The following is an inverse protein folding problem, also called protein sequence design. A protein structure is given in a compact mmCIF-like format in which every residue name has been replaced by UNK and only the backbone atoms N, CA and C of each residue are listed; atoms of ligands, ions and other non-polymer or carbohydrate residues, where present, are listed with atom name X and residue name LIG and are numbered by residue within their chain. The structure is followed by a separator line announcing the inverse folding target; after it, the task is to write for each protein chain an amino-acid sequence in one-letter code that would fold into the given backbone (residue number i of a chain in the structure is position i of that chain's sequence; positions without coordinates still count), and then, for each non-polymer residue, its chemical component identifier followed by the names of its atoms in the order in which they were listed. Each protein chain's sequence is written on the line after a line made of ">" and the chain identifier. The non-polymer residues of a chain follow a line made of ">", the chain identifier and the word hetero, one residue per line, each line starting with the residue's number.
data_IF_275357392091
#
_entry.id   IF_275357392091
#
_cell.length_a   1.000
_cell.length_b   1.000
_cell.length_c   1.000
_cell.angle_alpha   90.00
_cell.angle_beta   90.00
_cell.angle_gamma   90.00
#
_symmetry.space_group_name_H-M   'P 1'
#
loop_
_entity.id
_entity.type
_entity.pdbx_description
1 polymer ?
#
# COMPACT_ATOMS: atom_id res chain seq x y z
N UNK A 1 -87.18 -15.78 6.45
CA UNK A 1 -86.25 -15.24 5.52
C UNK A 1 -84.92 -14.57 6.26
N UNK A 2 -84.13 -15.38 6.46
CA UNK A 2 -82.94 -14.45 7.02
C UNK A 2 -81.98 -13.77 6.08
N UNK A 3 -81.67 -12.25 5.93
CA UNK A 3 -80.94 -11.37 5.38
C UNK A 3 -79.53 -11.50 5.81
N UNK A 4 -78.20 -11.83 5.00
CA UNK A 4 -77.31 -12.08 5.67
C UNK A 4 -76.57 -10.64 5.52
N UNK A 5 -76.06 -10.00 6.40
CA UNK A 5 -74.77 -8.73 6.54
C UNK A 5 -73.99 -9.18 6.21
N UNK A 6 -73.38 -8.52 4.78
CA UNK A 6 -72.21 -9.28 4.49
C UNK A 6 -71.06 -7.50 4.63
N UNK A 7 -70.38 -7.90 5.82
CA UNK A 7 -69.67 -6.61 6.65
C UNK A 7 -68.45 -6.63 5.81
N UNK A 8 -68.11 -5.42 4.80
CA UNK A 8 -67.26 -4.96 4.67
C UNK A 8 -65.40 -4.27 4.94
N UNK A 9 -64.54 -5.26 5.38
CA UNK A 9 -63.72 -5.05 5.44
C UNK A 9 -62.24 -4.50 5.50
N UNK A 10 -62.70 -2.80 5.54
CA UNK A 10 -61.21 -2.18 4.42
C UNK A 10 -60.02 -2.57 5.44
N UNK A 11 -59.51 -3.02 4.31
CA UNK A 11 -57.43 -3.36 4.27
C UNK A 11 -56.51 -2.38 4.73
N UNK A 12 -56.53 -1.33 5.40
CA UNK A 12 -55.42 -0.76 5.64
C UNK A 12 -53.85 -1.27 5.28
N UNK A 13 -53.84 -0.47 4.18
CA UNK A 13 -52.55 -0.22 3.78
C UNK A 13 -51.41 0.32 4.50
N UNK A 14 -50.31 -0.55 5.65
CA UNK A 14 -49.54 0.48 5.31
C UNK A 14 -48.44 0.37 4.76
N UNK A 15 -48.07 1.27 4.03
CA UNK A 15 -46.42 1.81 3.18
C UNK A 15 -45.57 1.82 4.25
N UNK A 16 -44.58 0.71 4.73
CA UNK A 16 -43.65 0.84 5.01
C UNK A 16 -42.40 1.44 4.41
N UNK A 17 -42.46 2.68 5.31
CA UNK A 17 -41.05 3.16 4.37
C UNK A 17 -39.78 3.09 4.95
N UNK A 18 -39.19 2.13 4.02
CA UNK A 18 -37.76 1.96 3.96
C UNK A 18 -36.96 3.75 3.84
N UNK A 19 -36.39 3.72 5.01
CA UNK A 19 -35.08 4.74 5.25
C UNK A 19 -34.07 4.12 4.82
N UNK A 20 -33.53 4.12 3.47
CA UNK A 20 -32.13 3.63 3.19
C UNK A 20 -31.09 4.90 4.18
N UNK A 21 -30.44 4.53 4.76
CA UNK A 21 -29.57 4.81 5.94
C UNK A 21 -28.30 4.40 5.03
N UNK A 22 -28.00 5.73 4.44
CA UNK A 22 -26.65 6.39 4.11
C UNK A 22 -25.59 6.03 4.43
N UNK A 23 -24.74 4.76 5.07
CA UNK A 23 -23.73 5.00 5.63
C UNK A 23 -22.60 5.61 4.87
N UNK A 24 -22.86 6.97 5.55
CA UNK A 24 -21.34 8.00 4.98
C UNK A 24 -19.82 7.02 5.45
N UNK A 25 -19.03 6.41 5.37
CA UNK A 25 -18.14 5.97 5.28
C UNK A 25 -17.17 7.29 5.42
N UNK A 26 -17.41 7.95 6.97
CA UNK A 26 -15.95 8.60 7.48
C UNK A 26 -14.74 8.02 6.98
N UNK A 27 -13.72 8.95 6.15
CA UNK A 27 -12.72 8.74 6.03
C UNK A 27 -12.04 8.80 7.74
N UNK A 28 -11.14 7.33 7.52
CA UNK A 28 -10.30 7.01 8.45
C UNK A 28 -9.53 7.68 8.49
N UNK A 29 -8.91 8.88 9.75
CA UNK A 29 -7.77 9.72 9.65
C UNK A 29 -6.92 8.59 10.11
N UNK A 30 -6.17 8.39 8.73
CA UNK A 30 -4.86 7.18 9.15
C UNK A 30 -4.08 8.40 10.52
N UNK A 31 -3.75 7.33 11.17
CA UNK A 31 -3.07 7.73 12.66
C UNK A 31 -1.51 8.08 12.09
N UNK A 32 -0.79 9.12 12.48
CA UNK A 32 0.62 9.60 12.23
C UNK A 32 1.34 8.39 13.14
N UNK A 33 1.93 7.75 12.49
CA UNK A 33 3.01 6.76 12.95
C UNK A 33 4.01 7.06 13.59
N UNK A 34 4.18 7.24 14.78
CA UNK A 34 5.40 7.46 15.92
C UNK A 34 6.76 7.32 15.16
N UNK A 35 7.44 8.01 14.89
CA UNK A 35 8.75 7.64 14.78
C UNK A 35 9.43 7.85 13.01
N UNK A 36 7.78 7.53 12.02
CA UNK A 36 7.93 7.66 10.50
C UNK A 36 9.08 8.42 9.65
N UNK A 37 8.94 9.78 10.40
CA UNK A 37 9.54 11.16 9.97
C UNK A 37 11.19 10.62 8.98
N UNK A 38 11.72 9.85 9.48
CA UNK A 38 13.23 9.58 8.65
C UNK A 38 12.97 8.99 8.10
N UNK A 39 11.92 8.11 7.29
CA UNK A 39 11.53 6.90 6.52
C UNK A 39 10.47 7.84 5.44
N UNK A 40 10.11 9.16 5.83
CA UNK A 40 9.40 9.56 4.79
C UNK A 40 10.32 10.23 3.98
N UNK A 41 9.79 10.69 2.26
CA UNK A 41 10.33 10.87 1.13
C UNK A 41 10.53 9.90 0.10
N UNK A 42 11.15 10.56 -1.20
CA UNK A 42 11.42 9.51 -2.50
C UNK A 42 12.73 8.73 -2.58
N UNK A 43 12.82 7.97 -2.68
CA UNK A 43 13.94 7.32 -2.20
C UNK A 43 14.41 5.99 -3.72
N UNK A 44 14.96 6.06 -4.02
CA UNK A 44 15.67 5.45 -5.64
C UNK A 44 16.49 3.98 -5.26
N UNK A 45 16.61 3.46 -6.40
CA UNK A 45 17.45 2.25 -6.63
C UNK A 45 17.35 1.89 -8.22
N UNK A 46 18.51 1.28 -8.67
CA UNK A 46 18.39 1.06 -9.91
C UNK A 46 17.02 0.86 -10.69
N UNK A 47 16.80 1.14 -11.81
CA UNK A 47 15.32 1.62 -12.27
C UNK A 47 14.17 0.93 -11.31
N UNK A 48 14.22 1.57 -9.95
CA UNK A 48 13.08 1.28 -8.80
C UNK A 48 12.86 2.59 -8.15
N UNK A 49 11.84 2.81 -7.46
CA UNK A 49 11.41 3.80 -7.01
C UNK A 49 10.64 3.41 -5.79
N UNK A 50 10.76 4.52 -4.40
CA UNK A 50 10.05 4.09 -3.62
C UNK A 50 9.33 5.07 -2.70
N UNK A 51 8.21 5.28 -2.64
CA UNK A 51 7.84 6.75 -1.98
C UNK A 51 6.94 6.21 -1.09
N UNK A 52 7.55 7.22 0.52
CA UNK A 52 6.90 7.13 1.23
C UNK A 52 6.30 8.41 1.46
N UNK A 53 5.15 7.94 2.42
CA UNK A 53 4.26 9.41 2.82
C UNK A 53 3.99 9.25 4.19
N UNK A 54 3.78 10.84 5.10
CA UNK A 54 3.84 10.79 6.42
C UNK A 54 2.86 10.27 7.19
N UNK A 55 2.08 9.73 6.09
CA UNK A 55 1.11 8.84 7.14
C UNK A 55 0.80 7.68 7.06
N UNK A 56 1.86 6.83 6.91
CA UNK A 56 2.61 5.66 6.57
C UNK A 56 2.31 4.83 5.53
N UNK A 57 1.67 5.65 4.27
CA UNK A 57 1.47 4.74 2.84
C UNK A 57 2.69 4.77 2.42
N UNK A 58 3.36 3.58 1.67
CA UNK A 58 4.28 3.72 0.41
C UNK A 58 3.76 3.12 -0.96
N UNK A 59 4.56 2.73 -1.75
CA UNK A 59 5.27 3.03 -2.90
C UNK A 59 5.66 2.63 -3.73
N UNK A 60 6.57 1.09 -3.27
CA UNK A 60 7.12 1.13 -4.91
C UNK A 60 6.96 0.71 -6.20
N UNK A 61 7.61 1.11 -6.69
CA UNK A 61 7.54 1.14 -7.96
C UNK A 61 8.80 0.66 -9.12
N UNK A 62 8.84 -0.61 -9.88
CA UNK A 62 9.70 -1.16 -10.36
C UNK A 62 9.51 -1.88 -11.66
N UNK A 63 11.36 -2.29 -12.08
CA UNK A 63 10.73 -2.77 -13.66
C UNK A 63 10.33 -4.24 -13.54
N UNK A 64 9.09 -4.92 -13.84
CA UNK A 64 8.82 -6.55 -13.82
C UNK A 64 9.54 -6.76 -15.50
N UNK A 65 10.43 -7.33 -15.49
CA UNK A 65 10.88 -8.03 -16.58
C UNK A 65 11.04 -9.80 -16.38
N UNK A 66 9.53 -10.20 -16.07
CA UNK A 66 9.61 -11.48 -15.58
C UNK A 66 9.05 -12.12 -17.09
N UNK A 67 8.41 -11.68 -17.92
CA UNK A 67 7.50 -11.77 -19.37
C UNK A 67 8.78 -11.73 -20.38
N UNK A 68 10.15 -11.56 -19.74
CA UNK A 68 11.06 -10.84 -20.75
C UNK A 68 11.98 -11.60 -20.76
N UNK A 69 12.35 -11.55 -22.59
CA UNK A 69 13.67 -12.88 -23.04
C UNK A 69 14.94 -12.44 -22.15
N UNK A 70 15.62 -14.00 -22.59
CA UNK A 70 17.10 -14.26 -21.90
C UNK A 70 18.30 -13.16 -21.95
N UNK A 71 17.48 -12.34 -23.69
CA UNK A 71 18.42 -11.54 -23.98
C UNK A 71 17.35 -10.15 -24.28
N UNK A 72 16.53 -9.61 -23.39
CA UNK A 72 15.52 -8.23 -23.79
C UNK A 72 16.49 -7.31 -24.57
N UNK A 73 15.51 -6.43 -25.39
CA UNK A 73 15.54 -5.46 -26.38
C UNK A 73 15.06 -4.73 -24.95
N UNK A 74 16.05 -3.41 -25.19
CA UNK A 74 16.23 -2.32 -24.57
C UNK A 74 14.41 -1.86 -24.39
N UNK A 75 13.99 -1.44 -23.22
CA UNK A 75 12.40 -1.22 -22.70
C UNK A 75 11.56 -2.50 -22.70
N UNK A 76 12.47 -3.57 -22.39
CA UNK A 76 10.84 -4.86 -22.32
C UNK A 76 10.67 -5.10 -20.49
N UNK A 77 9.85 -5.28 -20.68
CA UNK A 77 8.75 -5.29 -18.84
C UNK A 77 8.39 -4.09 -18.85
N UNK A 78 7.60 -4.33 -17.67
CA UNK A 78 5.96 -3.73 -17.39
C UNK A 78 6.79 -3.36 -15.98
N UNK A 79 5.48 -2.16 -15.99
CA UNK A 79 5.73 -1.30 -14.63
C UNK A 79 5.24 -2.06 -13.53
N UNK A 80 5.66 -3.00 -12.60
CA UNK A 80 5.26 -3.02 -11.38
C UNK A 80 4.87 -2.43 -10.41
N UNK A 81 4.43 -2.65 -9.37
CA UNK A 81 3.73 -1.48 -7.94
C UNK A 81 3.77 -2.68 -6.91
N UNK A 82 4.24 -2.05 -5.99
CA UNK A 82 3.90 -2.76 -4.58
C UNK A 82 3.74 -1.41 -3.80
N UNK A 83 1.94 -1.33 -3.04
CA UNK A 83 1.18 -0.56 -2.00
C UNK A 83 1.33 -1.15 -1.13
N UNK A 84 1.39 0.11 -0.17
CA UNK A 84 2.04 -0.84 1.04
C UNK A 84 1.41 0.27 2.39
N UNK A 85 1.50 -0.80 3.70
CA UNK A 85 1.26 0.68 4.81
C UNK A 85 2.17 0.78 6.40
N UNK A 86 2.71 1.44 6.11
CA UNK A 86 3.24 1.33 7.69
C UNK A 86 2.80 1.44 8.64
N UNK A 87 2.86 0.85 9.92
CA UNK A 87 2.18 0.90 11.05
C UNK A 87 2.80 0.82 11.92
N UNK A 88 4.14 0.21 12.05
CA UNK A 88 5.13 0.46 13.37
C UNK A 88 6.46 0.84 13.01
N UNK A 89 7.23 1.40 13.94
CA UNK A 89 8.41 2.12 13.98
C UNK A 89 8.98 2.11 15.25
N UNK A 90 10.51 1.18 14.77
CA UNK A 90 10.87 0.98 16.31
C UNK A 90 13.01 1.25 15.95
N UNK A 91 13.20 1.93 16.21
CA UNK A 91 14.75 2.67 16.17
C UNK A 91 14.24 2.75 14.87
N UNK A 92 15.69 2.17 14.04
CA UNK A 92 15.94 2.35 12.51
C UNK A 92 14.71 1.79 11.45
N UNK A 93 14.31 1.21 12.02
CA UNK A 93 13.23 -0.02 11.43
C UNK A 93 11.44 0.33 11.68
N UNK A 94 11.08 0.58 10.65
CA UNK A 94 9.25 0.65 10.22
C UNK A 94 8.92 -0.92 9.31
N UNK A 95 7.63 -0.88 10.30
CA UNK A 95 6.97 -2.32 9.59
C UNK A 95 5.79 -1.83 9.44
N UNK A 96 4.99 -2.85 8.86
CA UNK A 96 4.28 -3.10 7.61
C UNK A 96 3.23 -4.01 7.03
N UNK A 97 2.55 -3.72 6.10
CA UNK A 97 1.77 -4.83 5.47
C UNK A 97 1.41 -4.31 4.00
N UNK A 98 2.04 -4.79 2.96
CA UNK A 98 1.16 -4.90 1.63
C UNK A 98 -0.35 -4.56 1.45
N UNK A 99 -0.58 -4.08 1.02
CA UNK A 99 -2.05 -3.34 0.33
C UNK A 99 -2.43 -3.75 -0.92
N UNK A 100 -1.88 -3.47 -1.73
CA UNK A 100 -1.99 -3.99 -2.89
C UNK A 100 -0.25 -4.23 -3.87
N UNK A 101 -0.34 -5.11 -4.56
CA UNK A 101 0.38 -5.48 -5.72
C UNK A 101 0.19 -5.81 -7.06
N UNK A 102 1.06 -5.30 -8.23
CA UNK A 102 1.20 -6.00 -9.26
C UNK A 102 1.47 -7.32 -9.67
N UNK A 103 2.01 -7.78 -8.84
CA UNK A 103 3.04 -9.39 -8.80
C UNK A 103 1.93 -9.71 -8.11
N UNK A 104 1.36 -11.28 -8.09
CA UNK A 104 0.39 -12.04 -7.19
C UNK A 104 1.04 -13.13 -6.26
N UNK A 105 2.77 -13.08 -6.37
CA UNK A 105 3.73 -13.05 -5.28
C UNK A 105 4.12 -12.65 -4.24
N UNK A 106 3.49 -11.33 -4.37
CA UNK A 106 3.68 -9.95 -2.87
C UNK A 106 2.34 -9.81 -3.02
N UNK A 107 1.73 -10.93 -2.15
CA UNK A 107 -0.04 -11.09 -1.51
C UNK A 107 -0.59 -9.50 -0.69
N UNK A 108 -1.55 -9.73 -0.58
CA UNK A 108 -1.88 -8.05 0.09
C UNK A 108 -2.15 -8.84 1.50
N UNK A 109 -1.57 -8.04 2.30
CA UNK A 109 -1.23 -8.59 3.88
C UNK A 109 0.27 -9.19 4.69
N UNK A 110 0.91 -9.48 3.15
CA UNK A 110 2.44 -10.00 3.13
C UNK A 110 2.70 -8.73 3.75
N UNK A 111 4.07 -9.00 5.08
CA UNK A 111 4.96 -8.14 5.78
C UNK A 111 5.50 -7.50 4.93
N UNK A 112 5.73 -6.30 5.53
CA UNK A 112 6.97 -5.15 4.46
C UNK A 112 7.40 -4.43 5.72
N UNK A 113 9.29 -4.62 5.77
CA UNK A 113 10.10 -4.30 6.30
C UNK A 113 11.11 -3.25 5.74
N UNK A 114 10.56 -1.82 6.39
CA UNK A 114 12.00 -1.13 6.13
C UNK A 114 13.13 -0.45 6.93
N UNK A 115 14.44 -0.71 6.71
CA UNK A 115 15.67 -0.31 7.55
C UNK A 115 16.11 0.90 7.02
N UNK A 116 16.11 1.56 8.02
CA UNK A 116 17.10 2.87 7.59
C UNK A 116 18.95 2.14 7.72
N UNK A 117 19.67 2.69 6.27
CA UNK A 117 21.46 2.26 6.75
C UNK A 117 22.04 3.79 6.46
N UNK A 118 23.06 3.72 6.70
CA UNK A 118 24.08 4.49 6.55
C UNK A 118 23.96 6.06 7.27
N UNK A 119 23.16 5.74 8.44
CA UNK A 119 22.87 7.35 9.50
C UNK A 119 21.84 7.72 8.50
N UNK A 120 20.84 7.31 7.95
CA UNK A 120 19.37 7.35 7.26
C UNK A 120 19.61 8.22 5.84
N UNK A 121 20.69 7.47 5.21
CA UNK A 121 21.46 8.21 3.46
C UNK A 121 20.67 7.07 2.93
N UNK A 122 20.64 5.84 3.44
CA UNK A 122 19.80 4.91 2.16
C UNK A 122 19.04 4.04 3.40
N UNK A 123 17.80 2.94 2.57
CA UNK A 123 17.06 2.25 3.31
C UNK A 123 17.42 0.78 2.64
N UNK A 124 16.63 -0.06 3.20
CA UNK A 124 16.23 -1.23 2.69
C UNK A 124 15.25 -1.95 2.87
N UNK A 125 14.66 -2.42 1.83
CA UNK A 125 13.47 -2.58 1.85
C UNK A 125 13.02 -4.07 1.45
N UNK A 126 12.38 -4.92 2.62
CA UNK A 126 12.06 -6.12 2.38
C UNK A 126 10.42 -6.54 2.42
N UNK A 127 10.29 -7.20 0.95
CA UNK A 127 8.55 -7.49 0.68
C UNK A 127 8.13 -8.78 0.78
N UNK A 128 7.59 -8.99 1.33
CA UNK A 128 6.75 -10.48 1.74
C UNK A 128 7.51 -11.44 2.41
N UNK A 129 8.26 -10.80 3.16
CA UNK A 129 9.30 -11.88 3.62
C UNK A 129 10.69 -12.34 2.87
N UNK A 130 10.82 -11.88 2.21
CA UNK A 130 12.59 -12.20 1.14
C UNK A 130 13.18 -12.16 2.01
N UNK A 131 14.28 -12.45 1.75
CA UNK A 131 15.32 -13.09 2.48
C UNK A 131 16.51 -12.02 2.25
N UNK A 132 16.63 -11.28 1.41
CA UNK A 132 17.16 -9.66 1.13
C UNK A 132 16.35 -8.83 0.33
N UNK A 133 17.03 -7.69 1.05
CA UNK A 133 16.71 -6.14 1.09
C UNK A 133 17.03 -5.57 0.37
N UNK A 134 16.40 -4.89 -0.53
CA UNK A 134 16.52 -3.73 -1.62
C UNK A 134 16.96 -2.27 -1.12
N UNK A 135 18.30 -2.27 -1.73
CA UNK A 135 18.65 -1.06 -1.45
C UNK A 135 18.26 0.23 -1.76
N UNK A 136 17.74 0.96 -1.18
CA UNK A 136 17.27 2.29 -1.80
C UNK A 136 18.18 3.86 -1.16
N UNK A 137 18.37 4.64 -1.98
CA UNK A 137 18.85 6.18 -1.72
C UNK A 137 18.40 7.01 -1.59
N UNK A 138 18.48 7.92 -0.87
CA UNK A 138 17.75 9.20 -0.65
C UNK A 138 18.22 9.91 -2.07
N UNK A 139 16.53 10.31 -3.01
CA UNK A 139 16.85 11.32 -3.85
C UNK A 139 17.35 12.32 -4.00
N UNK A 140 17.62 12.90 -2.82
CA UNK A 140 18.33 14.05 -2.88
C UNK A 140 19.85 14.56 -2.42
N UNK A 141 20.10 13.07 -2.17
CA UNK A 141 21.42 13.10 -1.57
C UNK A 141 22.59 13.02 -2.97
N UNK A 142 23.53 13.41 -3.14
CA UNK A 142 24.63 13.67 -3.98
C UNK A 142 25.29 12.52 -4.09
N UNK A 143 25.02 11.92 -5.25
CA UNK A 143 25.00 10.42 -5.69
C UNK A 143 26.50 9.78 -5.23
N UNK A 144 27.19 10.91 -5.47
CA UNK A 144 28.66 10.09 -4.58
C UNK A 144 29.19 9.60 -3.60
N UNK A 145 28.88 9.57 -2.43
CA UNK A 145 28.45 9.08 -1.23
C UNK A 145 27.83 7.75 -1.23
N UNK A 146 26.53 7.46 -1.96
CA UNK A 146 25.78 6.56 -1.52
C UNK A 146 25.91 5.53 -2.32
N UNK A 147 26.84 5.27 -3.03
CA UNK A 147 27.35 4.33 -4.15
C UNK A 147 27.14 2.88 -3.39
N UNK A 148 28.17 2.66 -2.43
CA UNK A 148 28.18 2.18 -1.91
C UNK A 148 27.05 0.87 -0.84
N UNK A 149 26.10 2.06 -1.10
CA UNK A 149 24.37 1.35 -0.39
C UNK A 149 23.62 1.42 -1.07
N UNK A 150 23.78 1.78 -2.44
CA UNK A 150 22.54 1.77 -3.48
C UNK A 150 22.67 1.41 -4.56
N UNK A 151 23.09 -0.01 -4.66
CA UNK A 151 23.56 -0.86 -5.70
C UNK A 151 23.35 -0.18 -7.09
N UNK A 152 24.68 0.69 -7.24
CA UNK A 152 24.64 1.06 -8.82
C UNK A 152 24.88 -0.05 -9.88
#
# INVERSE_FOLDING_TARGET
>A
MKVHQIASELRKIALAGMACAALASAPTASADVSGLTPFVGSWQAHEERLDIQPNGNGRETYADKSTCPDAPAAGCGKTGTVDFTLTSVSGDTATGAITAASNPKDPSGGPVTIKLVGEGQGLQLWIAGGDQGFPFCNSNDNLDASHEYCGA
#
